data_IF_317303032976
#
_entry.id   IF_317303032976
#
_cell.length_a   1.000
_cell.length_b   1.000
_cell.length_c   1.000
_cell.angle_alpha   90.00
_cell.angle_beta   90.00
_cell.angle_gamma   90.00
#
_symmetry.space_group_name_H-M   'P 1'
#
loop_
_entity.id
_entity.type
_entity.pdbx_description
1 polymer ?
#
# COMPACT_ATOMS: atom_id res chain seq x y z
N UNK A 1 -16.17 14.18 4.46
CA UNK A 1 -14.90 15.00 3.49
C UNK A 1 -13.71 14.14 3.48
N UNK A 2 -13.27 13.28 2.28
CA UNK A 2 -12.61 12.62 2.21
C UNK A 2 -10.81 13.35 1.60
N UNK A 3 -9.90 13.07 1.91
CA UNK A 3 -8.48 13.88 2.05
C UNK A 3 -7.89 12.56 1.04
N UNK A 4 -6.92 13.25 0.38
CA UNK A 4 -5.81 11.99 -0.62
C UNK A 4 -4.67 12.59 -0.79
N UNK A 5 -3.45 13.11 0.44
CA UNK A 5 -2.46 13.72 -0.52
C UNK A 5 -1.48 12.48 -1.16
N UNK A 6 -0.61 13.22 -2.00
CA UNK A 6 0.30 11.93 -2.36
C UNK A 6 1.29 11.96 -0.82
N UNK A 7 2.11 10.70 -1.75
CA UNK A 7 3.04 10.14 -0.73
C UNK A 7 4.02 11.04 -0.22
N UNK A 8 4.69 11.78 -1.05
CA UNK A 8 5.71 12.84 -0.19
C UNK A 8 4.87 13.96 0.15
N UNK A 9 3.39 13.88 0.40
CA UNK A 9 3.20 15.05 1.41
C UNK A 9 2.64 14.11 2.95
N UNK A 10 2.31 13.24 2.64
CA UNK A 10 1.88 12.44 3.65
C UNK A 10 2.50 11.80 4.33
N UNK A 11 4.54 11.46 3.97
CA UNK A 11 5.84 10.94 4.61
C UNK A 11 6.29 12.55 5.21
N UNK A 12 6.03 13.57 4.56
CA UNK A 12 6.53 14.64 4.86
C UNK A 12 6.95 15.11 6.85
N UNK A 13 5.59 15.16 7.56
CA UNK A 13 5.08 15.11 8.76
C UNK A 13 4.71 14.10 9.51
N UNK A 14 4.77 12.88 10.63
CA UNK A 14 4.39 12.05 10.86
C UNK A 14 3.59 12.46 11.76
N UNK A 15 3.47 13.31 12.56
CA UNK A 15 2.83 14.13 13.55
C UNK A 15 1.79 15.01 12.98
N UNK A 16 1.39 15.55 12.35
CA UNK A 16 0.49 16.02 11.18
C UNK A 16 -0.07 15.19 10.49
N UNK A 17 0.18 14.62 9.83
CA UNK A 17 -0.19 13.58 9.13
C UNK A 17 -1.16 12.46 10.36
N UNK A 18 -0.93 12.38 11.51
CA UNK A 18 -1.37 10.94 12.70
C UNK A 18 -2.82 12.39 13.19
N UNK A 19 -2.39 13.66 13.07
CA UNK A 19 -3.59 14.23 13.75
C UNK A 19 -4.68 14.99 12.28
N UNK A 20 -3.94 14.92 11.22
CA UNK A 20 -5.08 15.20 10.41
C UNK A 20 -6.08 14.07 9.88
N UNK A 21 -5.63 13.22 9.98
CA UNK A 21 -6.22 11.51 10.12
C UNK A 21 -7.71 11.26 11.45
N UNK A 22 -7.38 12.00 12.29
CA UNK A 22 -7.84 12.19 13.23
C UNK A 22 -8.66 13.21 13.23
N UNK A 23 -8.36 14.27 13.00
CA UNK A 23 -9.80 15.17 12.62
C UNK A 23 -10.74 14.77 11.09
N UNK A 24 -10.19 13.77 10.22
CA UNK A 24 -10.77 14.09 9.56
C UNK A 24 -11.74 12.56 9.93
N UNK A 25 -11.34 11.41 10.29
CA UNK A 25 -11.81 10.67 10.99
C UNK A 25 -12.95 11.25 11.88
N UNK A 26 -12.75 12.14 12.92
CA UNK A 26 -13.83 12.49 13.77
C UNK A 26 -15.30 13.51 13.14
N UNK A 27 -15.28 13.82 11.57
CA UNK A 27 -15.82 14.63 10.73
C UNK A 27 -16.35 13.27 10.09
N UNK A 28 -16.60 12.00 10.27
CA UNK A 28 -17.20 11.10 9.23
C UNK A 28 -16.03 10.91 7.98
N UNK A 29 -15.08 11.56 7.65
CA UNK A 29 -14.66 11.37 6.25
C UNK A 29 -13.19 9.98 6.29
N UNK A 30 -12.72 10.08 5.49
CA UNK A 30 -12.08 9.15 5.02
C UNK A 30 -10.46 9.81 4.79
N UNK A 31 -9.16 9.29 5.18
CA UNK A 31 -7.70 9.42 4.60
C UNK A 31 -7.29 8.58 3.72
N UNK A 32 -6.50 8.58 2.69
CA UNK A 32 -6.76 7.51 1.39
C UNK A 32 -5.17 8.41 1.34
N UNK A 33 -4.63 8.26 0.38
CA UNK A 33 -2.99 8.62 -0.17
C UNK A 33 -3.19 8.05 -1.59
N UNK A 34 -1.89 8.76 -2.39
CA UNK A 34 -2.27 8.16 -3.60
C UNK A 34 -0.28 8.25 -4.70
N UNK A 35 0.10 7.89 -5.13
CA UNK A 35 1.25 7.73 -6.24
C UNK A 35 0.57 8.12 -7.69
N UNK A 36 1.37 8.83 -8.68
CA UNK A 36 0.91 9.23 -10.04
C UNK A 36 2.48 9.57 -10.55
N UNK A 37 2.77 10.34 -11.55
CA UNK A 37 3.63 10.33 -11.69
C UNK A 37 5.25 10.41 -11.58
N UNK A 38 4.91 11.11 -9.49
CA UNK A 38 6.00 10.73 -8.64
C UNK A 38 5.23 10.07 -7.09
N UNK A 39 6.40 9.58 -6.80
CA UNK A 39 7.81 9.11 -6.68
C UNK A 39 7.99 8.18 -8.18
N UNK A 40 9.12 8.07 -8.27
CA UNK A 40 9.79 6.78 -9.35
C UNK A 40 9.22 5.57 -8.69
N UNK A 41 9.50 5.34 -6.91
CA UNK A 41 8.87 4.37 -6.54
C UNK A 41 8.77 4.68 -4.97
N UNK A 42 7.99 3.96 -4.49
CA UNK A 42 7.00 2.57 -4.60
C UNK A 42 5.98 2.93 -6.22
N UNK A 43 5.71 2.64 -7.03
CA UNK A 43 4.98 2.83 -8.30
C UNK A 43 4.41 1.48 -8.78
N UNK A 44 3.75 1.85 -9.42
CA UNK A 44 3.29 0.70 -10.41
C UNK A 44 3.00 1.22 -11.97
N UNK A 45 4.12 1.83 -12.42
CA UNK A 45 4.40 1.49 -13.89
C UNK A 45 4.39 0.39 -14.43
N UNK A 46 4.81 0.39 -15.88
CA UNK A 46 5.05 -1.32 -16.19
C UNK A 46 6.47 -1.85 -16.30
N UNK A 47 7.48 -0.31 -15.77
CA UNK A 47 8.65 -1.38 -15.50
C UNK A 47 8.83 -1.33 -13.61
N UNK A 48 7.70 -1.11 -12.95
CA UNK A 48 7.90 -0.79 -11.65
C UNK A 48 7.59 -2.65 -11.59
N UNK A 49 8.51 -2.78 -10.11
CA UNK A 49 8.51 -4.43 -10.03
C UNK A 49 7.18 -4.78 -9.48
N UNK A 50 6.81 -5.76 -9.41
CA UNK A 50 5.47 -5.94 -9.14
C UNK A 50 4.98 -5.95 -7.75
N UNK A 51 6.35 -6.35 -6.68
CA UNK A 51 6.36 -6.22 -5.20
C UNK A 51 5.90 -4.88 -4.72
N UNK A 52 6.14 -3.63 -5.53
CA UNK A 52 6.05 -2.15 -5.22
C UNK A 52 4.79 -1.79 -5.37
N UNK A 53 3.66 -2.67 -6.15
CA UNK A 53 2.32 -2.37 -6.09
C UNK A 53 1.89 -3.13 -4.80
N UNK A 54 2.16 -4.37 -4.87
CA UNK A 54 1.50 -5.07 -3.68
C UNK A 54 2.00 -4.34 -1.82
N UNK A 55 3.25 -3.38 -2.13
CA UNK A 55 3.81 -2.97 -0.71
C UNK A 55 3.03 -1.90 -0.95
N UNK A 56 1.75 -1.31 -2.01
CA UNK A 56 0.99 -0.04 -1.42
C UNK A 56 -0.14 -0.70 -0.76
N UNK A 57 -0.90 -1.70 -0.17
CA UNK A 57 -1.44 -2.10 0.82
C UNK A 57 -0.62 -2.15 2.02
N UNK A 58 0.24 -2.15 1.96
CA UNK A 58 1.12 -2.61 3.47
C UNK A 58 1.45 -1.03 3.89
N UNK A 59 1.57 -0.09 3.38
CA UNK A 59 1.88 1.05 3.13
C UNK A 59 1.06 1.93 3.84
N UNK A 60 -0.27 1.41 3.12
CA UNK A 60 -1.32 1.77 3.62
C UNK A 60 -2.11 1.50 5.31
N UNK A 61 -1.61 0.44 5.49
CA UNK A 61 -2.24 -0.29 6.88
C UNK A 61 -1.35 0.60 7.80
N UNK A 62 -0.01 0.30 7.62
CA UNK A 62 1.16 0.92 8.28
C UNK A 62 1.55 2.43 8.51
N UNK A 63 0.70 3.39 7.40
CA UNK A 63 0.03 4.25 7.66
C UNK A 63 -0.41 4.52 8.69
N UNK A 64 -1.91 3.70 9.10
CA UNK A 64 -3.18 3.51 9.73
C UNK A 64 -3.71 4.24 8.93
N UNK A 65 -4.08 4.37 7.71
CA UNK A 65 -5.47 5.10 6.86
C UNK A 65 -6.10 4.29 6.49
N UNK A 66 -6.65 5.20 5.63
CA UNK A 66 -8.15 3.81 5.07
C UNK A 66 -8.02 3.07 3.52
N UNK A 67 -6.86 3.47 3.07
CA UNK A 67 -7.25 3.42 1.43
C UNK A 67 -5.63 4.11 0.41
N UNK A 68 -5.93 3.10 -0.31
CA UNK A 68 -5.11 3.56 -1.40
C UNK A 68 -5.61 4.49 -2.58
N UNK A 69 -5.33 5.15 -3.55
CA UNK A 69 -5.92 5.63 -4.84
C UNK A 69 -5.41 5.87 -5.88
N UNK A 70 -5.36 5.36 -7.19
CA UNK A 70 -4.85 5.56 -8.24
C UNK A 70 -5.36 6.22 -9.14
N UNK A 71 -5.01 7.26 -9.83
CA UNK A 71 -5.72 8.28 -10.80
C UNK A 71 -6.43 7.79 -11.88
N UNK A 72 -5.53 6.67 -12.60
CA UNK A 72 -5.90 6.12 -13.68
C UNK A 72 -6.56 4.31 -14.12
N UNK A 73 -7.39 4.27 -14.24
CA UNK A 73 -7.86 2.46 -13.70
C UNK A 73 -7.44 2.33 -15.97
N UNK A 74 -8.12 2.82 -16.85
CA UNK A 74 -8.25 2.83 -17.91
C UNK A 74 -8.53 4.22 -18.92
N UNK A 75 -7.64 4.97 -18.94
CA UNK A 75 -7.15 6.22 -19.65
C UNK A 75 -6.33 5.59 -21.02
N UNK A 76 -6.77 4.85 -21.73
CA UNK A 76 -6.04 4.37 -23.13
C UNK A 76 -5.13 5.29 -23.91
N UNK A 77 -4.31 4.88 -24.53
CA UNK A 77 -3.82 5.88 -25.34
C UNK A 77 -4.19 5.04 -27.23
N UNK A 78 -4.31 5.65 -27.96
CA UNK A 78 -4.17 5.43 -29.46
C UNK A 78 -3.51 3.41 -29.63
N UNK A 79 -2.67 3.65 -29.36
CA UNK A 79 -2.23 2.44 -29.76
C UNK A 79 -1.54 1.99 -28.29
N UNK A 80 -2.43 1.41 -27.33
CA UNK A 80 -1.80 0.91 -25.93
C UNK A 80 -0.82 -0.20 -26.23
N UNK A 81 -1.12 -0.63 -26.61
CA UNK A 81 -0.36 -2.31 -26.84
C UNK A 81 0.82 -2.19 -27.41
N UNK A 82 1.11 -1.33 -28.76
CA UNK A 82 2.43 -1.25 -29.18
C UNK A 82 3.35 -0.02 -28.49
N UNK A 83 2.90 1.39 -28.49
CA UNK A 83 3.30 2.69 -28.01
C UNK A 83 2.62 2.66 -26.41
N UNK A 84 2.89 1.95 -25.00
CA UNK A 84 2.44 1.77 -23.75
C UNK A 84 2.52 3.04 -22.98
N UNK A 85 3.56 3.99 -23.44
CA UNK A 85 3.82 5.26 -22.96
C UNK A 85 3.00 6.23 -24.17
N UNK A 86 2.66 7.44 -23.26
CA UNK A 86 1.92 8.65 -24.31
C UNK A 86 2.78 9.63 -23.74
N UNK A 87 1.94 10.19 -22.87
CA UNK A 87 2.00 11.86 -22.73
C UNK A 87 2.79 11.48 -20.77
N UNK A 88 3.06 10.34 -20.36
CA UNK A 88 3.23 9.89 -18.76
C UNK A 88 4.29 8.60 -19.28
N UNK A 89 5.02 8.30 -18.04
CA UNK A 89 5.33 6.72 -18.03
C UNK A 89 4.62 5.69 -18.55
N UNK A 90 5.25 5.02 -19.23
CA UNK A 90 4.56 3.70 -19.18
C UNK A 90 3.70 3.03 -18.32
N UNK A 91 2.40 2.77 -18.31
CA UNK A 91 1.78 1.93 -17.45
C UNK A 91 0.64 3.15 -15.98
N UNK A 92 1.32 4.06 -16.29
CA UNK A 92 0.82 5.71 -16.15
C UNK A 92 -0.59 6.13 -16.08
N UNK A 93 -1.19 5.98 -17.15
CA UNK A 93 -2.37 6.14 -17.33
C UNK A 93 -3.84 4.78 -17.54
N UNK A 94 -2.97 3.44 -16.94
CA UNK A 94 -3.97 2.56 -17.08
C UNK A 94 -3.31 1.89 -16.16
N UNK A 95 -3.92 0.96 -15.33
CA UNK A 95 -3.83 -0.86 -14.54
C UNK A 95 -4.01 -1.66 -15.58
N UNK A 96 -5.47 -1.69 -16.64
CA UNK A 96 -5.77 -3.02 -17.15
C UNK A 96 -5.78 -2.31 -18.69
N UNK A 97 -5.81 -3.63 -19.68
CA UNK A 97 -5.19 -3.56 -21.25
C UNK A 97 -6.83 -3.27 -21.62
N UNK A 98 -7.00 -2.56 -22.98
CA UNK A 98 -8.04 -2.91 -24.02
C UNK A 98 -8.38 -4.25 -24.34
N UNK A 99 -9.71 -4.84 -24.23
CA UNK A 99 -9.91 -6.26 -24.37
C UNK A 99 -9.85 -5.99 -26.31
N UNK A 100 -10.19 -6.89 -27.15
CA UNK A 100 -10.58 -7.22 -28.29
C UNK A 100 -11.84 -7.20 -28.83
N UNK A 101 -12.96 -7.61 -27.35
CA UNK A 101 -14.06 -6.59 -27.41
C UNK A 101 -14.65 -5.60 -26.68
N UNK A 102 -13.89 -4.93 -26.65
CA UNK A 102 -13.56 -3.60 -25.74
C UNK A 102 -14.24 -3.35 -24.39
N UNK A 103 -13.90 -4.67 -23.46
CA UNK A 103 -13.91 -4.91 -21.70
C UNK A 103 -12.36 -5.51 -21.60
N UNK A 104 -12.31 -4.53 -20.08
CA UNK A 104 -10.68 -3.87 -19.76
C UNK A 104 -10.55 -5.63 -19.44
N UNK A 105 -9.17 -5.94 -19.74
CA UNK A 105 -8.53 -6.85 -19.73
C UNK A 105 -7.18 -6.54 -19.02
N UNK A 106 -7.42 -7.73 -17.70
CA UNK A 106 -6.70 -7.64 -16.74
C UNK A 106 -5.00 -7.72 -16.93
N UNK A 107 -4.39 -6.90 -16.16
CA UNK A 107 -3.10 -6.78 -15.92
C UNK A 107 -2.50 -7.48 -14.91
N UNK A 108 -1.33 -7.90 -14.76
CA UNK A 108 -0.40 -8.03 -13.53
C UNK A 108 -0.31 -7.22 -12.36
N UNK A 109 -0.35 -6.00 -13.14
CA UNK A 109 -0.35 -4.43 -12.18
C UNK A 109 -1.70 -4.66 -11.63
N UNK A 110 -2.96 -4.92 -12.21
CA UNK A 110 -4.27 -4.94 -11.63
C UNK A 110 -4.58 -5.83 -10.31
N UNK A 111 -3.73 -7.31 -10.79
CA UNK A 111 -3.94 -8.40 -10.25
C UNK A 111 -3.20 -8.18 -8.76
N UNK A 112 -1.87 -7.57 -8.73
CA UNK A 112 -1.41 -6.96 -7.71
C UNK A 112 -1.65 -6.11 -6.59
N UNK A 113 -2.49 -5.00 -7.15
CA UNK A 113 -3.25 -3.65 -6.63
C UNK A 113 -4.15 -4.94 -5.57
N UNK A 114 -5.18 -5.86 -6.40
CA UNK A 114 -6.20 -6.41 -5.72
C UNK A 114 -5.62 -7.59 -4.59
N UNK A 115 -4.25 -7.64 -4.62
CA UNK A 115 -3.57 -8.47 -3.61
C UNK A 115 -3.34 -7.73 -2.40
N UNK A 116 -2.65 -6.45 -2.84
CA UNK A 116 -2.85 -5.42 -1.95
C UNK A 116 -3.74 -5.16 -0.75
N UNK A 117 -4.55 -4.92 -1.76
CA UNK A 117 -5.90 -4.54 -0.64
C UNK A 117 -6.63 -5.85 0.09
N UNK A 118 -5.88 -7.16 -0.45
CA UNK A 118 -6.34 -8.09 0.48
C UNK A 118 -6.07 -8.06 1.46
N UNK A 119 -4.12 -7.78 1.11
CA UNK A 119 -3.29 -7.95 2.50
C UNK A 119 -3.35 -6.78 3.48
N UNK A 120 -4.32 -5.73 2.52
CA UNK A 120 -4.09 -4.68 3.53
C UNK A 120 -5.56 -5.23 4.80
N UNK A 121 -6.83 -5.36 4.26
CA UNK A 121 -7.80 -6.24 4.64
C UNK A 121 -6.93 -7.10 6.04
N UNK A 122 -6.26 -8.25 5.56
CA UNK A 122 -5.45 -9.24 6.14
C UNK A 122 -4.80 -8.56 7.94
N UNK A 123 -3.96 -7.59 7.97
CA UNK A 123 -3.37 -6.90 8.61
C UNK A 123 -4.33 -5.83 9.25
N UNK A 124 -5.49 -5.29 9.13
CA UNK A 124 -5.95 -4.52 9.28
C UNK A 124 -7.20 -5.40 9.98
N UNK A 125 -7.44 -6.39 10.01
CA UNK A 125 -8.43 -7.48 10.58
C UNK A 125 -7.29 -8.16 11.70
N UNK A 126 -6.24 -8.30 11.56
CA UNK A 126 -5.31 -8.91 12.65
C UNK A 126 -5.34 -8.00 13.71
N UNK A 127 -4.62 -6.44 12.88
CA UNK A 127 -4.47 -5.54 14.48
C UNK A 127 -5.93 -4.92 15.30
N UNK A 128 -7.03 -5.57 13.98
CA UNK A 128 -8.40 -5.26 15.17
C UNK A 128 -8.96 -6.18 16.12
N UNK A 129 -8.35 -7.61 16.29
CA UNK A 129 -8.33 -8.49 16.55
C UNK A 129 -7.57 -8.39 17.80
N UNK A 130 -6.16 -8.12 17.51
CA UNK A 130 -5.09 -7.67 18.65
C UNK A 130 -5.56 -6.92 19.80
N UNK A 131 -6.41 -5.90 19.15
CA UNK A 131 -6.53 -4.17 20.00
C UNK A 131 -7.51 -4.43 20.75
N UNK A 132 -8.28 -5.93 20.16
CA UNK A 132 -9.79 -6.25 21.30
C UNK A 132 -9.44 -7.27 22.34
N UNK A 133 -8.01 -7.94 22.28
CA UNK A 133 -7.35 -8.61 23.47
C UNK A 133 -8.28 -8.08 24.71
N UNK A 134 -8.62 -8.80 25.49
CA UNK A 134 -9.12 -8.18 27.20
C UNK A 134 -8.02 -8.78 28.10
N UNK A 135 -6.87 -9.82 27.54
CA UNK A 135 -5.64 -9.23 28.21
C UNK A 135 -4.52 -8.91 27.95
N UNK A 136 -4.14 -7.73 28.82
CA UNK A 136 -2.84 -6.68 28.36
C UNK A 136 -1.71 -7.45 27.91
N UNK A 137 -1.39 -8.57 28.75
CA UNK A 137 0.04 -9.06 28.19
C UNK A 137 -0.15 -9.80 26.89
N UNK A 138 -1.14 -10.83 26.64
CA UNK A 138 -0.96 -11.45 25.27
C UNK A 138 -1.65 -10.31 24.75
N UNK A 139 -2.39 -8.60 24.71
CA UNK A 139 -2.38 -7.81 23.48
C UNK A 139 -0.59 -7.41 23.48
N UNK A 140 -0.03 -6.99 24.05
CA UNK A 140 1.20 -6.77 24.31
C UNK A 140 2.04 -7.32 23.24
N UNK A 141 2.09 -9.10 23.59
CA UNK A 141 2.59 -9.87 23.12
C UNK A 141 2.68 -10.04 21.69
N UNK A 142 1.48 -10.06 21.37
CA UNK A 142 0.96 -10.00 19.59
C UNK A 142 1.14 -8.87 18.83
N UNK A 143 1.31 -7.79 19.89
CA UNK A 143 1.49 -6.33 19.34
C UNK A 143 2.46 -5.95 18.59
N UNK A 144 3.44 -6.53 19.58
CA UNK A 144 5.32 -6.73 19.23
C UNK A 144 5.69 -7.92 18.11
N UNK A 145 4.94 -9.12 18.13
CA UNK A 145 5.30 -10.16 17.14
C UNK A 145 4.82 -9.11 15.79
N UNK A 146 3.71 -8.79 16.13
CA UNK A 146 2.91 -7.83 14.57
C UNK A 146 4.20 -6.84 14.10
N UNK A 147 4.63 -6.35 15.10
CA UNK A 147 5.41 -5.34 14.63
C UNK A 147 7.16 -5.74 14.46
N UNK A 148 7.55 -6.57 14.97
CA UNK A 148 8.66 -7.50 14.33
C UNK A 148 8.24 -8.36 12.65
N UNK A 149 7.06 -8.96 13.02
CA UNK A 149 6.68 -9.28 11.04
C UNK A 149 6.56 -8.28 10.62
N UNK A 150 5.83 -7.05 10.42
CA UNK A 150 6.01 -5.91 9.37
C UNK A 150 7.39 -4.97 9.30
N UNK A 151 8.44 -4.93 10.34
CA UNK A 151 9.54 -4.39 10.06
C UNK A 151 10.72 -5.49 9.40
N UNK A 152 9.80 -6.90 8.78
CA UNK A 152 10.40 -7.10 7.70
C UNK A 152 10.24 -6.62 6.25
N UNK A 153 9.11 -6.09 6.13
CA UNK A 153 9.01 -5.48 4.89
C UNK A 153 8.60 -3.90 4.59
N UNK A 154 8.35 -3.42 6.22
CA UNK A 154 9.00 -1.65 6.01
C UNK A 154 10.29 -1.80 6.83
N UNK A 155 11.34 -1.03 6.54
CA UNK A 155 12.54 -1.48 7.30
C UNK A 155 12.97 0.14 7.60
N UNK A 156 11.93 1.15 7.92
CA UNK A 156 11.80 2.32 9.11
C UNK A 156 10.97 1.95 9.72
N UNK A 157 11.11 2.99 10.76
CA UNK A 157 10.42 2.60 11.94
C UNK A 157 9.66 3.95 12.04
N UNK A 158 9.34 4.93 11.32
CA UNK A 158 8.36 6.10 11.49
C UNK A 158 7.79 6.71 10.21
N UNK A 159 6.87 6.80 10.01
CA UNK A 159 6.65 7.29 8.75
C UNK A 159 7.05 8.80 8.11
N UNK A 160 7.66 9.17 9.19
CA UNK A 160 8.91 10.81 8.42
C UNK A 160 10.19 10.49 8.17
N UNK A 161 10.64 8.68 8.17
CA UNK A 161 11.74 8.41 7.81
C UNK A 161 11.68 7.68 6.48
N UNK A 162 10.29 7.69 5.54
CA UNK A 162 10.10 6.69 4.59
C UNK A 162 10.11 8.08 3.52
N UNK A 163 10.99 8.51 3.35
CA UNK A 163 12.15 9.47 2.46
C UNK A 163 12.30 9.13 1.22
N UNK A 164 11.15 8.85 0.15
CA UNK A 164 11.88 8.66 -1.55
C UNK A 164 12.62 9.67 -2.11
N UNK A 165 12.39 10.82 -1.12
CA UNK A 165 13.62 11.94 -2.36
C UNK A 165 15.23 11.88 -1.65
N UNK A 166 15.58 11.13 -0.55
CA UNK A 166 16.11 10.83 0.04
C UNK A 166 16.83 9.20 0.65
N UNK A 167 16.52 8.35 0.53
CA UNK A 167 16.55 6.60 0.56
C UNK A 167 16.14 5.78 -0.98
N UNK A 168 17.03 4.90 -0.81
CA UNK A 168 16.61 3.60 -2.54
C UNK A 168 15.35 2.85 -1.76
N UNK A 169 14.88 1.98 -2.50
CA UNK A 169 13.64 0.91 -2.19
C UNK A 169 14.26 -0.38 -0.98
N UNK A 170 15.70 -0.58 -1.07
CA UNK A 170 15.92 -1.06 -0.23
C UNK A 170 16.80 -0.88 1.24
N UNK A 171 16.55 0.82 1.26
CA UNK A 171 16.24 1.01 2.83
C UNK A 171 15.40 1.45 3.29
N UNK A 172 13.89 1.75 2.47
CA UNK A 172 12.54 1.90 3.05
C UNK A 172 11.97 0.75 3.17
N UNK A 173 11.79 -0.62 2.36
CA UNK A 173 11.24 -1.89 2.71
C UNK A 173 11.95 -2.66 1.63
N UNK A 174 11.39 -4.08 1.94
CA UNK A 174 11.78 -5.20 1.50
C UNK A 174 11.84 -5.67 -0.18
N UNK A 175 13.03 -5.54 -0.85
CA UNK A 175 13.14 -5.84 -2.06
C UNK A 175 12.62 -7.44 -2.80
N UNK A 176 12.75 -8.22 -2.07
CA UNK A 176 12.81 -9.65 -1.84
C UNK A 176 11.44 -10.03 -1.63
N UNK A 177 10.12 -10.34 -2.87
CA UNK A 177 8.78 -10.74 -2.65
C UNK A 177 8.93 -12.06 -1.57
N UNK A 178 9.69 -12.57 -1.66
CA UNK A 178 9.59 -13.82 -0.51
C UNK A 178 9.73 -13.40 0.79
N UNK A 179 10.16 -12.08 1.57
CA UNK A 179 9.60 -11.70 2.58
C UNK A 179 8.37 -11.42 3.02
N UNK A 180 7.66 -10.96 1.70
CA UNK A 180 6.25 -10.41 2.16
C UNK A 180 5.56 -11.84 2.16
N UNK A 181 5.50 -13.13 1.38
CA UNK A 181 5.15 -14.42 1.63
C UNK A 181 5.36 -14.73 2.87
N UNK A 182 6.40 -14.79 3.38
CA UNK A 182 6.58 -15.55 4.88
C UNK A 182 5.72 -14.65 5.66
N UNK A 183 5.91 -13.58 5.52
CA UNK A 183 4.89 -11.89 6.61
C UNK A 183 3.86 -12.55 6.36
N UNK A 184 3.00 -12.65 5.12
CA UNK A 184 1.63 -12.64 5.00
C UNK A 184 1.27 -14.00 5.52
N UNK A 185 2.07 -15.49 5.31
CA UNK A 185 1.89 -16.66 5.95
C UNK A 185 1.73 -16.24 7.47
N UNK A 186 2.65 -16.13 8.07
CA UNK A 186 2.79 -15.83 9.78
C UNK A 186 0.94 -14.63 9.99
N UNK A 187 0.74 -13.94 9.39
CA UNK A 187 -0.35 -12.94 9.28
C UNK A 187 -1.60 -13.91 9.14
N UNK A 188 -1.49 -14.91 8.76
CA UNK A 188 -2.95 -15.35 8.19
C UNK A 188 -2.97 -17.19 9.72
N UNK A 189 -1.51 -17.52 10.12
CA UNK A 189 -1.16 -18.11 11.23
C UNK A 189 -1.51 -17.50 12.83
N UNK A 190 -1.36 -16.16 12.86
CA UNK A 190 -2.15 -15.30 13.76
C UNK A 190 -3.44 -15.17 13.79
N UNK A 191 -4.00 -14.81 12.74
CA UNK A 191 -5.53 -14.70 12.44
C UNK A 191 -6.11 -15.98 12.69
N UNK A 192 -5.77 -16.96 12.26
CA UNK A 192 -6.42 -18.36 13.25
C UNK A 192 -6.17 -18.66 14.26
N UNK A 193 -5.07 -17.99 14.64
CA UNK A 193 -4.81 -18.54 16.08
C UNK A 193 -5.85 -17.36 17.19
N UNK A 194 -5.94 -16.14 16.97
CA UNK A 194 -7.08 -15.46 17.11
C UNK A 194 -8.65 -15.51 16.80
N UNK A 195 -8.99 -16.45 16.07
CA UNK A 195 -10.62 -16.91 15.54
C UNK A 195 -10.76 -17.80 16.33
#
# INVERSE_FOLDING_TARGET
LDWVPNLASLTKDAALTRRLTQEIHARGGRMSWYVCLHPEYPNNFLHSPPYETRLLGWLTDWFGIDGFLRWAYAAWAPDTWNKPAWKFPAGDLYLVYPGTDGAPLSSVRWEMLKLAAQEFELLRTLRRKVDSLADAGKKEEMQSRLDALISRVILVNDLGEFRVDQKRPGELYATDPAAYDVVRAEVIRLLTQLA
#
